data_IF_257929519870
#
_entry.id   IF_257929519870
#
_cell.length_a   1.000
_cell.length_b   1.000
_cell.length_c   1.000
_cell.angle_alpha   90.00
_cell.angle_beta   90.00
_cell.angle_gamma   90.00
#
_symmetry.space_group_name_H-M   'P 1'
#
loop_
_entity.id
_entity.type
_entity.pdbx_description
1 polymer ?
#
# COMPACT_ATOMS: atom_id res chain seq x y z
N UNK A 1 -0.51 3.22 -12.84
CA UNK A 1 -0.77 1.65 -13.10
C UNK A 1 -0.95 0.56 -12.36
N UNK A 2 -0.16 0.30 -11.27
CA UNK A 2 -0.85 -0.67 -10.59
C UNK A 2 -1.68 -1.26 -9.86
N UNK A 3 -2.23 -0.17 -9.49
CA UNK A 3 -3.62 0.14 -8.96
C UNK A 3 -4.39 -0.18 -9.94
N UNK A 4 -4.32 0.29 -11.18
CA UNK A 4 -5.51 -0.26 -12.20
C UNK A 4 -5.51 -1.96 -13.39
N UNK A 5 -4.14 -2.01 -13.06
CA UNK A 5 -3.74 -3.60 -13.08
C UNK A 5 -4.25 -4.91 -12.08
N UNK A 6 -3.74 -4.38 -10.89
CA UNK A 6 -4.80 -5.03 -9.71
C UNK A 6 -6.08 -4.76 -9.76
N UNK A 7 -6.76 -3.83 -10.34
CA UNK A 7 -7.80 -3.50 -10.06
C UNK A 7 -9.11 -4.33 -11.07
N UNK A 8 -8.33 -3.82 -12.41
CA UNK A 8 -8.93 -4.95 -13.64
C UNK A 8 -8.54 -6.23 -14.67
N UNK A 9 -7.45 -6.62 -13.91
CA UNK A 9 -6.89 -8.10 -13.59
C UNK A 9 -7.63 -8.96 -13.08
N UNK A 10 -7.03 -8.74 -11.29
CA UNK A 10 -7.30 -9.27 -10.30
C UNK A 10 -8.57 -9.20 -9.95
N UNK A 11 -8.83 -8.11 -9.19
CA UNK A 11 -10.27 -7.87 -8.34
C UNK A 11 -11.70 -7.73 -9.11
N UNK A 12 -11.18 -7.81 -10.61
CA UNK A 12 -12.50 -7.90 -11.97
C UNK A 12 -13.05 -9.59 -11.56
N UNK A 13 -12.39 -10.63 -11.20
CA UNK A 13 -12.22 -11.95 -10.86
C UNK A 13 -13.41 -12.29 -9.53
N UNK A 14 -13.26 -11.65 -8.92
CA UNK A 14 -13.70 -11.59 -7.62
C UNK A 14 -15.57 -10.75 -7.48
N UNK A 15 -16.40 -11.97 -6.86
CA UNK A 15 -17.95 -12.00 -6.77
C UNK A 15 -17.85 -11.33 -5.97
N UNK A 16 -19.61 -10.02 -5.60
CA UNK A 16 -19.81 -9.39 -4.94
C UNK A 16 -20.01 -10.38 -3.13
N UNK A 17 -20.03 -11.58 -3.55
CA UNK A 17 -20.05 -12.60 -1.78
C UNK A 17 -18.78 -12.22 -1.40
N UNK A 18 -17.89 -12.27 -2.45
CA UNK A 18 -16.50 -12.24 -1.48
C UNK A 18 -15.80 -10.97 -1.00
N UNK A 19 -16.11 -10.08 -1.77
CA UNK A 19 -15.88 -8.45 -0.87
C UNK A 19 -16.25 -8.73 0.32
N UNK A 20 -17.39 -9.90 1.08
CA UNK A 20 -17.80 -9.68 2.50
C UNK A 20 -16.39 -10.25 3.27
N UNK A 21 -15.34 -10.86 2.64
CA UNK A 21 -14.19 -11.31 3.35
C UNK A 21 -13.30 -10.47 3.37
N UNK A 22 -13.16 -10.05 2.27
CA UNK A 22 -12.40 -8.73 1.71
C UNK A 22 -11.79 -7.99 2.86
N UNK A 23 -10.50 -7.85 3.24
CA UNK A 23 -9.77 -6.39 4.27
C UNK A 23 -8.46 -6.53 4.16
N UNK A 24 -7.76 -5.71 5.13
CA UNK A 24 -6.46 -4.96 4.32
C UNK A 24 -5.47 -5.71 3.87
N UNK A 25 -5.61 -7.09 4.77
CA UNK A 25 -4.59 -8.18 4.49
C UNK A 25 -4.57 -8.97 3.27
N UNK A 26 -6.30 -9.09 2.53
CA UNK A 26 -5.89 -9.15 1.63
C UNK A 26 -5.21 -8.29 0.04
N UNK A 27 -5.71 -7.16 0.54
CA UNK A 27 -5.37 -6.38 -0.35
C UNK A 27 -3.92 -5.97 -0.46
N UNK A 28 -3.44 -5.81 0.76
CA UNK A 28 -1.94 -6.16 1.11
C UNK A 28 -1.09 -7.73 0.44
N UNK A 29 -1.76 -8.47 0.33
CA UNK A 29 -1.68 -9.90 -0.31
C UNK A 29 -1.42 -9.88 -1.91
N UNK A 30 -2.64 -8.64 -2.61
CA UNK A 30 -2.40 -8.86 -3.93
C UNK A 30 -1.61 -8.25 -3.93
N UNK A 31 -0.95 -6.97 -3.54
CA UNK A 31 0.43 -6.21 -3.73
C UNK A 31 1.54 -7.15 -3.51
N UNK A 32 1.39 -7.67 -2.32
CA UNK A 32 2.62 -8.38 -1.81
C UNK A 32 3.41 -9.41 -3.62
N UNK A 33 2.02 -10.40 -3.98
CA UNK A 33 1.77 -11.18 -4.86
C UNK A 33 3.00 -10.75 -6.01
N UNK A 34 2.10 -9.60 -6.45
CA UNK A 34 2.55 -8.67 -7.97
C UNK A 34 3.75 -8.50 -7.47
N UNK A 35 3.91 -7.59 -6.62
CA UNK A 35 5.84 -7.00 -6.59
C UNK A 35 6.53 -7.91 -6.27
N UNK A 36 6.12 -8.81 -5.80
CA UNK A 36 7.52 -9.70 -4.97
C UNK A 36 8.56 -9.88 -5.69
N UNK A 37 10.15 -10.17 -4.89
CA UNK A 37 11.03 -9.65 -5.73
C UNK A 37 12.27 -9.65 -4.88
N UNK A 38 12.83 -11.07 -4.27
CA UNK A 38 13.76 -11.06 -3.50
C UNK A 38 15.33 -11.46 -4.27
N UNK A 39 14.86 -11.25 -5.45
CA UNK A 39 16.10 -11.17 -6.18
C UNK A 39 16.66 -9.74 -6.28
N UNK A 40 16.07 -8.59 -5.98
CA UNK A 40 16.35 -7.39 -6.15
C UNK A 40 15.93 -6.65 -4.95
N UNK A 41 15.24 -6.83 -4.22
CA UNK A 41 14.62 -6.12 -2.44
C UNK A 41 14.52 -7.25 -1.34
N UNK A 42 14.99 -6.30 -0.02
CA UNK A 42 14.72 -7.12 0.74
C UNK A 42 13.07 -6.76 1.59
N UNK A 43 12.41 -7.36 1.67
CA UNK A 43 10.62 -7.32 1.23
C UNK A 43 10.38 -7.35 2.88
N UNK A 44 9.57 -6.74 3.70
CA UNK A 44 9.17 -6.65 4.80
C UNK A 44 7.76 -6.22 5.17
N UNK A 45 7.13 -7.26 5.71
CA UNK A 45 5.73 -6.68 5.88
C UNK A 45 5.54 -5.91 7.17
N UNK A 46 6.55 -6.40 8.38
CA UNK A 46 6.62 -5.84 9.70
C UNK A 46 7.76 -5.38 10.17
N UNK A 47 8.52 -4.48 9.54
CA UNK A 47 10.10 -3.79 9.79
C UNK A 47 9.92 -3.77 11.27
N UNK A 48 10.67 -4.37 12.08
CA UNK A 48 10.26 -4.33 13.93
C UNK A 48 11.89 -3.17 14.25
N UNK A 49 10.97 -2.26 13.28
CA UNK A 49 12.32 -0.77 13.29
C UNK A 49 11.68 -0.06 13.97
N UNK A 50 11.93 0.54 15.32
CA UNK A 50 11.29 1.26 16.24
C UNK A 50 9.55 1.83 16.33
N UNK A 51 9.23 0.71 16.43
CA UNK A 51 7.24 0.16 16.90
C UNK A 51 6.59 1.39 15.99
N UNK A 52 7.40 1.55 15.07
CA UNK A 52 5.97 2.07 13.54
C UNK A 52 5.93 1.00 12.74
N UNK A 53 4.98 0.79 12.50
CA UNK A 53 4.45 -0.64 11.35
C UNK A 53 4.03 0.49 10.07
N UNK A 54 5.10 -0.12 9.07
CA UNK A 54 4.36 0.48 7.66
C UNK A 54 4.30 -1.09 7.17
N UNK A 55 3.27 -0.79 5.87
CA UNK A 55 2.08 -2.33 5.76
C UNK A 55 2.93 -2.85 4.50
N UNK A 56 4.18 -2.31 3.66
CA UNK A 56 4.75 -2.97 2.96
C UNK A 56 6.19 -2.32 2.56
N UNK A 57 7.68 -2.60 2.71
CA UNK A 57 8.85 -2.21 2.17
C UNK A 57 9.23 -2.99 1.32
N UNK A 58 9.59 -2.27 0.53
CA UNK A 58 10.93 -3.32 -0.25
C UNK A 58 11.91 -2.25 -0.56
N UNK A 59 13.39 -2.67 0.25
CA UNK A 59 14.70 -2.31 0.44
C UNK A 59 15.46 -2.83 -0.66
N UNK A 60 16.11 -2.45 -1.58
CA UNK A 60 17.21 -3.06 -2.42
C UNK A 60 18.28 -3.38 -1.25
N UNK A 61 18.54 -4.53 -2.01
CA UNK A 61 19.39 -5.37 -1.68
C UNK A 61 21.18 -4.71 -1.36
N UNK A 62 21.92 -4.91 -0.71
CA UNK A 62 23.14 -4.13 -0.48
C UNK A 62 23.96 -4.54 -2.08
N UNK A 63 24.14 -5.46 -2.69
CA UNK A 63 24.95 -6.18 -3.81
C UNK A 63 23.87 -5.94 -5.22
N UNK A 64 22.76 -5.10 -5.12
CA UNK A 64 21.91 -4.52 -6.73
C UNK A 64 21.69 -3.27 -6.05
N UNK A 65 22.09 -2.63 -5.79
CA UNK A 65 22.28 -1.08 -5.39
C UNK A 65 23.33 -0.66 -6.58
N UNK A 66 24.31 -1.40 -7.58
CA UNK A 66 24.53 -0.94 -8.52
C UNK A 66 23.72 -1.00 -10.02
N UNK A 67 22.19 -0.89 -9.64
CA UNK A 67 21.07 -0.85 -10.40
C UNK A 67 20.51 0.61 -10.01
N UNK A 68 19.67 1.26 -11.13
CA UNK A 68 18.93 2.45 -11.14
C UNK A 68 17.54 2.21 -10.27
N UNK A 69 17.72 1.10 -9.22
CA UNK A 69 15.99 0.96 -8.46
C UNK A 69 15.82 1.88 -7.63
N UNK A 70 14.47 2.38 -6.97
CA UNK A 70 14.10 2.43 -6.13
C UNK A 70 14.04 1.72 -4.36
N UNK A 71 13.96 2.17 -3.40
CA UNK A 71 13.17 1.88 -2.44
C UNK A 71 11.92 2.55 -2.89
N UNK A 72 11.02 1.30 -2.25
CA UNK A 72 9.52 1.57 -1.92
C UNK A 72 9.24 1.75 -0.46
N UNK A 73 8.18 2.39 0.17
CA UNK A 73 7.00 2.33 1.14
C UNK A 73 5.05 2.20 0.86
N UNK A 74 4.97 1.15 0.82
CA UNK A 74 3.17 1.03 0.69
C UNK A 74 2.95 1.07 1.99
N UNK A 75 1.73 1.45 1.85
CA UNK A 75 0.64 1.70 3.29
C UNK A 75 -0.43 1.52 2.64
N UNK A 76 -1.40 0.49 3.36
CA UNK A 76 -2.37 0.43 2.67
C UNK A 76 -3.48 1.07 3.80
N UNK A 77 -5.00 1.58 3.59
CA UNK A 77 -6.37 1.92 4.35
C UNK A 77 -7.14 0.73 4.00
N UNK A 78 -8.00 0.73 4.71
CA UNK A 78 -9.50 -0.43 4.02
C UNK A 78 -10.44 0.36 4.85
N UNK A 79 -11.04 0.47 3.77
CA UNK A 79 -12.06 0.72 4.69
C UNK A 79 -13.43 -0.02 4.14
N UNK A 80 -15.22 -0.24 5.03
CA UNK A 80 -15.37 -0.76 4.50
C UNK A 80 -16.94 -0.17 3.95
N UNK A 81 -17.54 -0.61 3.34
CA UNK A 81 -18.99 0.20 2.48
C UNK A 81 -19.72 0.20 3.86
N UNK A 82 -19.68 -0.76 4.77
CA UNK A 82 -20.92 -0.44 6.12
C UNK A 82 -20.31 0.59 6.70
N UNK A 83 -18.77 0.84 6.68
CA UNK A 83 -18.02 2.46 7.16
C UNK A 83 -18.63 3.81 6.56
N UNK A 84 -18.67 3.57 4.79
CA UNK A 84 -18.84 4.54 4.16
C UNK A 84 -20.45 4.97 4.34
N UNK A 85 -21.60 3.58 4.50
CA UNK A 85 -22.24 4.03 4.27
C UNK A 85 -23.11 3.74 3.06
N UNK A 86 -22.50 3.30 1.93
CA UNK A 86 -22.55 3.78 1.00
C UNK A 86 -22.92 1.92 0.16
N UNK A 87 -23.74 1.35 -0.78
CA UNK A 87 -23.96 0.41 -1.68
C UNK A 87 -22.61 0.11 -2.94
N UNK A 88 -22.58 -1.29 -3.03
CA UNK A 88 -21.05 -1.43 -4.08
C UNK A 88 -21.75 -0.53 -5.44
N UNK A 89 -22.78 -0.45 -5.55
CA UNK A 89 -22.86 0.53 -7.03
C UNK A 89 -22.99 1.64 -6.90
N UNK A 90 -23.51 2.41 -5.96
CA UNK A 90 -22.87 3.61 -5.25
C UNK A 90 -21.08 4.32 -5.84
N UNK A 91 -20.91 3.12 -4.87
CA UNK A 91 -18.97 3.38 -5.31
C UNK A 91 -18.69 3.11 -6.75
N UNK A 92 -19.38 2.08 -7.37
CA UNK A 92 -18.60 1.90 -8.50
C UNK A 92 -19.07 3.02 -9.62
N UNK A 93 -20.18 3.78 -9.54
CA UNK A 93 -20.51 4.99 -10.31
C UNK A 93 -19.61 6.28 -9.74
N UNK A 94 -18.71 6.13 -8.85
CA UNK A 94 -18.24 7.53 -8.47
C UNK A 94 -16.47 7.08 -9.09
N UNK A 95 -15.87 7.96 -9.54
CA UNK A 95 -14.58 8.69 -9.91
C UNK A 95 -13.84 8.59 -8.96
N UNK A 96 -12.55 8.42 -8.70
CA UNK A 96 -11.12 8.18 -8.15
C UNK A 96 -11.21 9.58 -6.90
N UNK A 97 -11.36 10.51 -7.86
CA UNK A 97 -11.82 11.82 -7.10
C UNK A 97 -12.29 12.26 -6.21
N UNK A 98 -13.76 11.45 -6.71
CA UNK A 98 -15.13 11.92 -5.80
C UNK A 98 -14.90 11.02 -4.68
N UNK A 99 -14.23 9.60 -4.81
CA UNK A 99 -14.53 8.47 -3.72
C UNK A 99 -12.88 9.54 -2.90
N UNK A 100 -11.80 10.04 -3.04
CA UNK A 100 -11.07 11.00 -2.15
C UNK A 100 -11.35 11.68 -1.17
N UNK A 101 -12.72 12.39 -2.10
CA UNK A 101 -13.15 13.52 -1.33
C UNK A 101 -13.99 12.50 -0.42
N UNK A 102 -14.48 11.79 -0.20
CA UNK A 102 -15.15 11.47 0.94
C UNK A 102 -14.78 11.79 2.53
N UNK A 103 -15.36 12.23 3.75
CA UNK A 103 -14.61 12.36 4.07
C UNK A 103 -13.87 11.62 5.08
N UNK A 104 -14.44 10.42 5.13
CA UNK A 104 -13.51 9.34 5.61
C UNK A 104 -12.62 8.91 5.14
N UNK A 105 -12.57 8.91 3.93
CA UNK A 105 -11.42 8.48 3.06
C UNK A 105 -10.23 9.70 3.09
N UNK A 106 -10.34 10.97 2.92
CA UNK A 106 -9.42 11.39 3.27
C UNK A 106 -8.78 11.73 4.35
N UNK A 107 -9.46 11.30 5.50
CA UNK A 107 -8.60 11.29 6.80
C UNK A 107 -8.03 9.97 6.72
N UNK A 108 -8.35 9.10 6.15
CA UNK A 108 -7.68 7.62 6.24
C UNK A 108 -6.42 7.88 5.58
N UNK A 109 -6.53 8.59 4.45
CA UNK A 109 -5.49 8.81 3.34
C UNK A 109 -4.71 9.66 3.89
N UNK A 110 -4.89 11.06 5.26
CA UNK A 110 -4.15 12.02 6.05
C UNK A 110 -3.49 10.89 6.71
N UNK A 111 -3.82 10.28 7.63
CA UNK A 111 -3.38 9.39 8.55
C UNK A 111 -2.36 8.20 7.98
N UNK A 112 -2.33 7.88 6.82
CA UNK A 112 -1.61 6.82 5.93
C UNK A 112 -0.12 7.89 5.27
N UNK A 113 0.00 8.74 5.36
CA UNK A 113 0.44 10.11 4.90
C UNK A 113 0.99 10.28 6.31
N UNK A 114 1.08 10.48 7.08
CA UNK A 114 1.46 10.47 8.73
C UNK A 114 2.45 9.65 8.74
N UNK A 115 1.79 8.38 8.87
CA UNK A 115 2.21 7.09 9.02
C UNK A 115 4.01 6.87 8.24
N UNK A 116 3.36 6.94 6.83
CA UNK A 116 4.31 6.83 5.72
C UNK A 116 5.54 7.85 6.42
N UNK A 117 5.34 8.80 6.84
CA UNK A 117 6.57 10.60 6.99
C UNK A 117 7.00 10.00 8.29
N UNK A 118 6.46 9.31 9.04
CA UNK A 118 7.91 8.50 10.44
C UNK A 118 8.11 7.44 9.94
N UNK A 119 7.49 6.71 8.78
CA UNK A 119 8.79 5.63 9.09
C UNK A 119 9.46 5.55 7.82
N UNK A 120 9.55 6.73 7.11
CA UNK A 120 10.69 7.51 6.14
C UNK A 120 11.72 7.73 7.10
N UNK A 121 11.56 8.72 7.95
CA UNK A 121 12.58 9.31 9.28
C UNK A 121 13.33 8.27 9.80
N UNK A 122 12.28 6.70 9.89
CA UNK A 122 13.27 5.93 10.92
C UNK A 122 13.93 5.26 9.59
N UNK A 123 13.43 5.04 8.77
CA UNK A 123 14.37 4.37 7.89
C UNK A 123 15.84 5.54 7.51
N UNK A 124 15.40 6.71 6.93
CA UNK A 124 16.34 7.50 6.62
C UNK A 124 17.51 7.88 7.84
N UNK A 125 17.27 7.46 9.26
CA UNK A 125 18.46 7.12 10.66
C UNK A 125 19.15 6.02 10.03
N UNK A 126 18.34 4.49 9.76
CA UNK A 126 18.94 3.83 9.50
C UNK A 126 20.09 3.12 8.31
N UNK A 127 19.59 3.61 7.23
CA UNK A 127 20.06 3.57 6.04
C UNK A 127 20.77 4.91 5.30
N UNK A 128 20.63 5.77 5.78
CA UNK A 128 21.04 7.37 5.54
C UNK A 128 20.94 7.24 4.38
N UNK A 129 22.48 7.86 3.57
CA UNK A 129 22.38 8.31 2.12
C UNK A 129 22.61 6.82 0.93
N UNK A 130 22.50 5.43 1.72
CA UNK A 130 21.99 4.80 0.64
C UNK A 130 20.37 4.68 0.13
N UNK A 131 19.58 5.14 1.45
CA UNK A 131 18.56 4.79 1.11
C UNK A 131 18.03 5.87 -0.77
N UNK A 132 16.94 5.31 -1.16
CA UNK A 132 16.68 5.60 -2.52
C UNK A 132 15.16 5.96 -2.16
N UNK A 133 14.32 6.61 -1.47
CA UNK A 133 13.12 5.91 -0.94
C UNK A 133 12.49 6.96 -1.97
N UNK A 134 10.77 6.24 -2.41
CA UNK A 134 9.99 6.79 -3.43
C UNK A 134 8.48 6.42 -2.15
N UNK A 135 7.71 7.41 -1.79
CA UNK A 135 6.80 7.04 -1.24
C UNK A 135 5.33 7.83 -1.77
#
# INVERSE_FOLDING_TARGET
PLCDFIETRYFQVFDNRDYRWTNQLTIKTAFLVVLFSDTFYIMDSETAIDKGYADLSMIIRPDMRKYQLLDHLLEFKYISLKELGLSAEAIKEKTREELRALPRVEAELDAAKKQLSRYRATLEAVYGEKLRLHT
#
